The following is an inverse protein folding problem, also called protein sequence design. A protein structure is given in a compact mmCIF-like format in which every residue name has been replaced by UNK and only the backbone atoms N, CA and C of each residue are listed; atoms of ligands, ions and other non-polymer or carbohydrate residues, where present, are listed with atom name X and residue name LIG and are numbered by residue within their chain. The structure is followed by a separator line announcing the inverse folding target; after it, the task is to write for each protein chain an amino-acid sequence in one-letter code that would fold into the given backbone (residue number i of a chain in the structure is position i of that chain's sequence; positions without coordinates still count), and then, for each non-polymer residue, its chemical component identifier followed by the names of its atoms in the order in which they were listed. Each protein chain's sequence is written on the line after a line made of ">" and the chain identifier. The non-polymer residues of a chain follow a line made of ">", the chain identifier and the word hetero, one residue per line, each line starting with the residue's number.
data_IF_292718699255
#
_entry.id   IF_292718699255
#
_cell.length_a   1.000
_cell.length_b   1.000
_cell.length_c   1.000
_cell.angle_alpha   90.00
_cell.angle_beta   90.00
_cell.angle_gamma   90.00
#
_symmetry.space_group_name_H-M   'P 1'
#
loop_
_entity.id
_entity.type
_entity.pdbx_description
1 polymer ?
#
# COMPACT_ATOMS: atom_id res chain seq x y z
N UNK A 1 -21.16 19.53 1.44
CA UNK A 1 -20.62 19.90 0.21
C UNK A 1 -21.35 19.61 -1.16
N UNK A 2 -20.98 19.74 -2.36
CA UNK A 2 -21.54 19.57 -3.72
C UNK A 2 -21.81 17.91 -3.79
N UNK A 3 -20.88 16.89 -3.58
CA UNK A 3 -21.16 15.59 -3.19
C UNK A 3 -22.68 15.40 -2.92
N UNK A 4 -22.72 15.97 -1.74
CA UNK A 4 -23.66 15.44 -0.89
C UNK A 4 -24.89 16.20 -1.54
N UNK A 5 -24.82 17.45 -1.98
CA UNK A 5 -26.25 17.36 -3.14
C UNK A 5 -26.29 16.98 -3.85
N UNK A 6 -25.23 16.22 -4.65
CA UNK A 6 -25.39 15.62 -5.67
C UNK A 6 -25.98 14.19 -5.29
N UNK A 7 -26.02 13.17 -4.15
CA UNK A 7 -25.86 12.27 -4.22
C UNK A 7 -27.62 12.01 -3.21
N UNK A 8 -27.84 13.39 -2.87
CA UNK A 8 -29.22 13.60 -2.60
C UNK A 8 -30.55 14.10 -3.71
N UNK A 9 -29.78 14.42 -5.01
CA UNK A 9 -30.69 15.02 -6.42
C UNK A 9 -30.97 13.81 -6.92
N UNK A 10 -29.12 12.77 -7.47
CA UNK A 10 -29.58 11.58 -8.02
C UNK A 10 -30.54 10.33 -8.07
N UNK A 11 -31.14 10.44 -6.76
CA UNK A 11 -31.91 9.08 -6.86
C UNK A 11 -31.78 7.82 -7.08
N UNK A 12 -30.47 7.56 -6.17
CA UNK A 12 -29.64 6.30 -6.39
C UNK A 12 -30.65 5.16 -6.09
N UNK A 13 -30.72 4.17 -7.04
CA UNK A 13 -32.44 3.24 -7.48
C UNK A 13 -31.97 2.34 -5.95
N UNK A 14 -31.18 1.93 -6.43
CA UNK A 14 -30.77 0.71 -4.84
C UNK A 14 -30.21 1.07 -3.35
N UNK A 15 -31.18 2.49 -3.46
CA UNK A 15 -30.28 3.00 -1.86
C UNK A 15 -31.66 3.34 -1.57
N UNK A 16 -32.71 3.29 -1.67
CA UNK A 16 -34.19 3.58 -1.08
C UNK A 16 -34.08 3.18 0.33
N UNK A 17 -33.75 2.43 1.03
CA UNK A 17 -33.29 2.58 3.04
C UNK A 17 -32.51 3.47 2.93
N UNK A 18 -31.48 4.16 2.40
CA UNK A 18 -30.67 4.85 2.75
C UNK A 18 -30.66 6.17 3.73
N UNK A 19 -30.22 6.79 4.50
CA UNK A 19 -30.75 7.58 5.70
C UNK A 19 -30.23 9.11 5.27
N UNK A 20 -30.03 8.96 3.64
CA UNK A 20 -29.90 10.46 3.28
C UNK A 20 -29.99 11.64 4.21
N UNK A 21 -31.07 11.91 4.64
CA UNK A 21 -32.00 12.94 5.63
C UNK A 21 -30.81 12.87 6.68
N UNK A 22 -30.44 11.96 7.21
CA UNK A 22 -29.43 11.83 8.45
C UNK A 22 -27.91 12.19 8.43
N UNK A 23 -27.54 12.48 6.95
CA UNK A 23 -25.98 12.45 6.59
C UNK A 23 -25.79 13.86 6.73
N UNK A 24 -24.89 13.41 8.33
CA UNK A 24 -24.15 15.25 8.26
C UNK A 24 -23.04 15.20 7.43
N UNK A 25 -22.33 14.69 7.04
CA UNK A 25 -21.20 15.13 5.82
C UNK A 25 -21.10 13.50 5.08
N UNK A 26 -19.98 14.11 4.35
CA UNK A 26 -19.34 12.85 3.47
C UNK A 26 -17.94 13.09 3.45
N UNK A 27 -16.88 12.24 4.23
CA UNK A 27 -15.60 12.01 3.53
C UNK A 27 -15.35 11.27 3.29
N UNK A 28 -13.98 11.38 2.71
CA UNK A 28 -13.28 10.67 1.84
C UNK A 28 -12.09 10.04 2.57
N UNK A 29 -12.03 8.55 2.58
CA UNK A 29 -10.97 7.66 3.52
C UNK A 29 -9.71 7.41 2.17
N UNK A 30 -8.78 7.50 3.09
CA UNK A 30 -7.50 7.47 2.01
C UNK A 30 -6.26 6.62 3.17
N UNK A 31 -6.27 5.10 2.78
CA UNK A 31 -5.54 4.25 3.38
C UNK A 31 -4.09 4.17 2.61
N UNK A 32 -3.16 3.83 3.31
CA UNK A 32 -1.55 3.59 1.77
C UNK A 32 -1.44 2.28 2.79
N UNK A 33 -0.51 1.45 1.48
CA UNK A 33 1.08 0.03 2.03
C UNK A 33 1.43 0.57 0.57
N UNK A 34 3.04 1.00 1.49
CA UNK A 34 3.66 1.58 0.76
C UNK A 34 5.06 -0.18 0.92
N UNK A 35 5.17 -0.57 0.23
CA UNK A 35 6.15 -1.53 -0.56
C UNK A 35 7.99 -0.83 -0.83
N UNK A 36 8.97 -1.44 -0.54
CA UNK A 36 9.76 -0.88 -0.71
C UNK A 36 11.23 -2.19 -0.70
N UNK A 37 12.24 -2.19 -0.93
CA UNK A 37 12.91 -2.98 -1.15
C UNK A 37 14.14 -3.05 -0.46
N UNK A 38 15.09 -3.44 0.55
CA UNK A 38 15.58 -3.43 1.17
C UNK A 38 17.09 -4.54 1.47
N UNK A 39 17.94 -3.94 1.13
CA UNK A 39 19.78 -4.69 0.85
C UNK A 39 20.42 -4.51 2.08
N UNK A 40 20.85 -5.62 2.42
CA UNK A 40 21.51 -6.16 3.51
C UNK A 40 23.03 -6.47 2.89
N UNK A 41 24.08 -5.18 3.21
CA UNK A 41 25.24 -5.67 3.00
C UNK A 41 25.69 -7.02 3.38
N UNK A 42 26.35 -7.56 2.37
CA UNK A 42 26.66 -8.77 2.57
C UNK A 42 27.90 -9.28 4.05
N UNK A 43 28.35 -8.61 4.49
CA UNK A 43 29.42 -8.02 5.78
C UNK A 43 29.18 -8.05 6.85
N UNK A 44 27.57 -8.44 6.87
CA UNK A 44 26.73 -8.76 8.32
C UNK A 44 26.33 -9.89 7.83
N UNK A 45 25.59 -10.54 7.17
CA UNK A 45 24.67 -11.39 7.27
C UNK A 45 25.55 -13.18 7.05
N UNK A 46 25.35 -13.35 7.71
CA UNK A 46 25.89 -15.73 8.20
C UNK A 46 25.00 -15.76 6.95
N UNK A 47 25.40 -17.11 6.15
CA UNK A 47 24.90 -17.65 5.13
C UNK A 47 24.19 -18.78 5.37
N UNK A 48 24.20 -19.18 6.58
CA UNK A 48 23.42 -20.00 7.24
C UNK A 48 21.86 -19.38 7.13
N UNK A 49 21.43 -18.10 7.04
CA UNK A 49 19.85 -17.72 6.57
C UNK A 49 19.63 -17.58 5.51
N UNK A 50 20.47 -18.06 4.40
CA UNK A 50 19.82 -17.30 2.90
C UNK A 50 19.47 -18.42 2.26
N UNK A 51 19.45 -20.06 2.52
CA UNK A 51 19.47 -21.21 2.30
C UNK A 51 17.68 -21.51 2.77
N UNK A 52 17.45 -20.88 3.77
CA UNK A 52 16.08 -21.22 4.39
C UNK A 52 14.88 -20.29 3.78
N UNK A 53 15.42 -19.34 3.36
CA UNK A 53 14.65 -18.52 2.37
C UNK A 53 14.32 -18.02 1.29
N UNK A 54 14.55 -18.92 0.35
CA UNK A 54 14.17 -18.75 -0.90
C UNK A 54 13.77 -19.44 -1.80
N UNK A 55 13.16 -20.27 -1.26
CA UNK A 55 11.50 -20.76 -2.04
C UNK A 55 10.72 -20.14 -2.08
N UNK A 56 10.41 -19.41 -3.29
CA UNK A 56 9.87 -18.07 -3.74
C UNK A 56 8.32 -18.20 -3.41
N UNK A 57 7.64 -19.27 -2.93
CA UNK A 57 6.52 -19.57 -2.57
C UNK A 57 6.28 -19.64 -0.84
N UNK A 58 7.40 -19.63 -0.25
CA UNK A 58 7.02 -19.74 1.05
C UNK A 58 7.10 -18.16 1.62
N UNK A 59 7.62 -17.42 1.11
CA UNK A 59 8.28 -16.25 1.83
C UNK A 59 6.98 -14.97 2.17
N UNK A 60 5.59 -15.34 1.89
CA UNK A 60 4.69 -14.75 2.32
C UNK A 60 4.20 -14.53 3.57
N UNK A 61 4.54 -13.93 4.37
CA UNK A 61 4.43 -14.21 5.87
C UNK A 61 5.57 -14.89 6.67
N UNK A 62 7.15 -14.95 5.89
CA UNK A 62 7.93 -15.15 6.77
C UNK A 62 8.76 -14.23 7.86
N UNK A 63 8.87 -14.38 9.26
CA UNK A 63 9.17 -13.17 10.04
C UNK A 63 10.62 -12.71 9.70
N UNK A 64 10.69 -11.52 9.45
CA UNK A 64 11.96 -10.33 9.60
C UNK A 64 12.90 -11.18 10.39
N UNK A 65 14.18 -10.82 9.87
CA UNK A 65 14.85 -11.42 11.20
C UNK A 65 15.92 -10.56 11.08
N UNK A 66 16.86 -10.37 12.80
CA UNK A 66 18.49 -9.82 12.78
C UNK A 66 18.01 -8.38 12.44
N UNK A 67 18.57 -7.60 11.81
CA UNK A 67 19.15 -6.46 11.61
C UNK A 67 17.48 -5.45 10.78
N UNK A 68 17.04 -6.25 9.39
CA UNK A 68 15.52 -5.93 8.96
C UNK A 68 14.64 -5.97 9.78
N UNK A 69 14.27 -6.81 10.62
CA UNK A 69 13.59 -6.66 12.13
C UNK A 69 13.40 -6.00 13.31
N UNK A 70 15.10 -5.64 13.70
CA UNK A 70 15.16 -4.16 14.62
C UNK A 70 14.86 -2.80 13.72
N UNK A 71 15.15 -2.83 12.75
CA UNK A 71 15.16 -1.76 11.91
C UNK A 71 13.21 -1.24 11.74
N UNK A 72 12.48 -2.84 11.34
CA UNK A 72 10.80 -2.39 11.13
C UNK A 72 10.63 -2.05 12.70
N UNK A 73 10.85 -2.68 13.77
CA UNK A 73 10.16 -2.64 15.11
C UNK A 73 10.44 -1.21 15.31
N UNK A 74 11.64 -0.24 15.09
CA UNK A 74 11.81 0.94 15.44
C UNK A 74 10.91 1.60 14.79
N UNK A 75 10.80 1.59 13.58
CA UNK A 75 10.07 1.58 12.43
C UNK A 75 8.76 2.30 13.00
N UNK A 76 8.11 1.21 13.10
CA UNK A 76 6.91 1.21 14.08
C UNK A 76 6.61 1.72 14.99
N UNK A 77 7.37 2.03 16.04
CA UNK A 77 7.45 2.78 17.41
C UNK A 77 8.18 4.06 16.86
N UNK A 78 8.65 4.70 16.02
CA UNK A 78 8.66 6.09 15.61
C UNK A 78 7.80 6.73 14.88
N UNK A 79 6.76 5.86 13.71
CA UNK A 79 5.78 6.11 13.38
C UNK A 79 4.52 6.32 14.28
N UNK A 80 4.62 5.81 15.04
CA UNK A 80 3.18 5.56 16.62
C UNK A 80 3.65 6.61 17.19
N UNK A 81 4.72 7.31 17.38
CA UNK A 81 5.02 7.98 18.24
C UNK A 81 5.15 9.72 17.58
N UNK A 82 4.94 9.54 16.22
CA UNK A 82 4.65 10.53 15.42
C UNK A 82 3.62 10.60 14.97
N UNK A 83 2.05 9.89 15.35
CA UNK A 83 0.70 9.66 15.67
C UNK A 83 0.23 8.79 13.92
N UNK A 84 1.07 8.34 13.12
CA UNK A 84 0.71 7.40 11.77
C UNK A 84 -0.17 6.40 12.23
N UNK A 85 0.25 5.52 13.80
CA UNK A 85 -0.86 4.44 13.75
C UNK A 85 -0.50 3.69 12.96
N UNK A 86 0.35 2.91 12.61
CA UNK A 86 1.02 1.53 11.96
C UNK A 86 -0.13 0.70 12.23
N UNK A 87 -0.72 -0.11 11.55
CA UNK A 87 -1.43 -1.00 11.49
C UNK A 87 -0.58 -2.68 11.21
N UNK A 88 0.12 -2.61 10.36
CA UNK A 88 1.31 -3.82 9.89
C UNK A 88 2.28 -3.52 9.72
N UNK A 89 3.56 -4.53 9.72
CA UNK A 89 5.16 -4.20 8.82
C UNK A 89 5.30 -5.39 8.51
N UNK A 90 5.25 -6.40 7.46
CA UNK A 90 5.76 -7.32 7.23
C UNK A 90 6.40 -7.50 5.85
N UNK A 91 6.69 -8.65 5.76
CA UNK A 91 7.13 -9.63 4.37
C UNK A 91 6.58 -9.43 3.63
N UNK A 92 7.21 -8.70 2.33
CA UNK A 92 6.34 -9.01 0.89
C UNK A 92 7.01 -10.06 -0.01
N UNK A 93 6.20 -10.75 -1.06
CA UNK A 93 6.65 -11.75 -1.83
C UNK A 93 7.77 -11.32 -2.36
N UNK A 94 8.49 -11.59 -2.76
CA UNK A 94 9.89 -11.45 -3.84
C UNK A 94 10.98 -11.50 -3.02
N UNK A 95 12.04 -12.24 -2.41
CA UNK A 95 13.19 -12.36 -2.10
C UNK A 95 13.84 -12.43 -3.28
N UNK A 96 15.21 -11.39 -3.69
CA UNK A 96 16.49 -12.48 -4.35
C UNK A 96 17.13 -13.05 -3.76
N UNK A 97 17.47 -14.35 -4.90
CA UNK A 97 18.50 -14.76 -4.37
C UNK A 97 19.96 -14.61 -4.64
N UNK A 98 20.99 -14.20 -3.18
CA UNK A 98 22.43 -13.13 -3.56
C UNK A 98 22.64 -14.16 -4.82
N UNK A 99 23.40 -13.32 -5.37
CA UNK A 99 24.18 -13.83 -6.42
C UNK A 99 25.51 -13.96 -5.71
N UNK A 100 26.54 -15.29 -5.53
CA UNK A 100 27.75 -15.96 -5.23
C UNK A 100 28.23 -15.73 -6.65
N UNK A 101 29.56 -15.34 -6.64
CA UNK A 101 30.67 -14.80 -7.49
C UNK A 101 31.29 -15.84 -7.54
N UNK A 102 31.85 -15.97 -8.77
CA UNK A 102 33.33 -17.53 -8.67
C UNK A 102 34.19 -17.77 -7.65
N UNK A 103 34.07 -16.74 -6.86
CA UNK A 103 35.00 -16.98 -5.83
C UNK A 103 34.32 -17.32 -4.28
N UNK A 104 32.77 -17.29 -4.40
CA UNK A 104 31.82 -17.80 -3.24
C UNK A 104 31.58 -16.79 -2.69
N UNK A 105 32.05 -15.58 -3.28
CA UNK A 105 31.47 -14.36 -2.20
C UNK A 105 29.82 -14.01 -2.65
N UNK A 106 29.16 -13.66 -1.74
CA UNK A 106 27.83 -13.42 -1.75
C UNK A 106 27.49 -11.84 -1.57
N UNK A 107 26.63 -11.47 -2.77
CA UNK A 107 26.12 -10.48 -3.07
C UNK A 107 25.43 -10.61 -2.58
N UNK A 108 25.30 -8.79 -1.26
CA UNK A 108 23.90 -8.41 -1.45
C UNK A 108 22.67 -8.94 -1.19
N UNK A 109 22.15 -9.32 0.54
CA UNK A 109 20.84 -10.02 0.09
C UNK A 109 19.46 -8.91 0.42
N UNK A 110 18.41 -8.90 -0.63
CA UNK A 110 17.71 -8.44 -0.83
C UNK A 110 16.38 -8.66 -0.48
N UNK A 111 15.59 -7.74 0.31
CA UNK A 111 14.32 -8.52 0.73
C UNK A 111 12.91 -7.17 0.75
N UNK A 112 11.61 -7.53 0.09
CA UNK A 112 10.67 -6.93 0.05
C UNK A 112 9.97 -6.71 1.60
N UNK A 113 9.93 -5.59 1.62
CA UNK A 113 8.96 -5.35 3.08
C UNK A 113 7.61 -4.22 2.55
N UNK A 114 7.07 -4.33 2.90
CA UNK A 114 5.57 -3.29 3.07
C UNK A 114 5.44 -3.28 4.60
N UNK A 115 4.39 -1.70 4.45
CA UNK A 115 4.23 -1.35 5.67
C UNK A 115 2.99 -0.26 5.21
N UNK A 116 2.28 -0.22 6.11
CA UNK A 116 0.76 -0.40 6.23
C UNK A 116 0.54 0.74 7.64
N UNK A 117 -1.02 1.87 7.37
CA UNK A 117 -1.31 2.48 8.16
C UNK A 117 -1.96 2.97 8.16
N UNK A 118 -3.14 3.17 9.20
CA UNK A 118 -4.58 3.68 9.53
C UNK A 118 -4.90 4.72 8.29
N UNK A 119 -6.08 4.39 8.15
CA UNK A 119 -6.85 5.58 7.13
C UNK A 119 -6.97 6.84 7.62
N UNK A 120 -6.71 7.61 6.60
CA UNK A 120 -7.04 9.06 7.16
C UNK A 120 -8.17 9.27 6.58
N UNK A 121 -9.20 10.24 7.32
CA UNK A 121 -10.47 11.14 6.70
C UNK A 121 -9.87 12.34 5.93
N UNK A 122 -8.35 12.89 5.95
CA UNK A 122 -8.01 14.18 5.54
C UNK A 122 -7.17 14.00 4.43
N UNK A 123 -7.17 13.67 3.26
CA UNK A 123 -6.38 13.46 1.99
C UNK A 123 -4.71 14.08 1.74
N UNK A 124 -4.74 15.84 2.51
CA UNK A 124 -3.56 16.14 2.82
C UNK A 124 -2.84 15.51 3.97
N UNK A 125 -3.30 15.05 4.81
CA UNK A 125 -2.61 14.66 5.78
C UNK A 125 -2.07 13.47 5.80
N UNK A 126 -2.85 12.13 4.83
CA UNK A 126 -2.55 11.04 4.33
C UNK A 126 -1.53 10.71 3.48
N UNK A 127 -1.47 12.10 2.47
CA UNK A 127 0.04 12.46 2.21
C UNK A 127 1.02 13.18 2.53
N UNK A 128 0.85 13.37 3.71
CA UNK A 128 1.71 13.99 4.63
C UNK A 128 2.38 12.65 5.23
N UNK A 129 1.95 11.81 5.29
CA UNK A 129 2.01 11.27 6.48
C UNK A 129 3.03 9.78 5.54
N UNK A 130 2.70 9.67 4.36
CA UNK A 130 3.14 8.84 3.58
C UNK A 130 4.81 9.60 3.00
N UNK A 131 4.88 10.49 2.94
CA UNK A 131 6.03 11.41 2.89
C UNK A 131 7.16 10.94 4.23
N UNK A 132 6.19 11.20 5.37
CA UNK A 132 6.73 10.99 6.76
C UNK A 132 7.23 9.53 7.01
N UNK A 133 6.27 8.60 6.58
CA UNK A 133 7.13 7.00 6.16
C UNK A 133 8.36 6.53 5.73
N UNK A 134 7.98 7.27 4.49
CA UNK A 134 9.40 7.17 3.45
C UNK A 134 10.94 7.98 4.37
N UNK A 135 10.48 9.00 5.30
CA UNK A 135 11.65 9.43 5.84
C UNK A 135 12.01 8.80 7.14
N UNK A 136 10.90 8.30 7.82
CA UNK A 136 11.27 7.51 8.66
C UNK A 136 12.25 5.84 8.49
N UNK A 137 11.68 5.50 7.65
CA UNK A 137 11.94 4.19 7.34
C UNK A 137 13.51 3.94 6.52
N UNK A 138 13.85 5.81 5.97
CA UNK A 138 14.96 5.26 5.20
C UNK A 138 16.28 5.48 6.46
N UNK A 139 15.67 6.52 7.39
CA UNK A 139 16.81 6.62 8.61
C UNK A 139 16.55 5.90 9.35
N UNK A 140 15.85 4.97 10.03
CA UNK A 140 15.63 4.00 10.93
C UNK A 140 16.08 2.77 10.57
N UNK A 141 16.24 2.43 8.93
CA UNK A 141 17.03 1.50 8.24
C UNK A 141 18.54 1.51 8.02
N UNK A 142 18.48 2.84 7.53
CA UNK A 142 19.99 3.46 7.68
C UNK A 142 20.59 3.28 8.78
N UNK A 143 20.28 3.36 10.03
CA UNK A 143 20.94 3.29 11.23
C UNK A 143 21.31 2.07 11.52
N UNK A 144 20.28 1.01 10.99
CA UNK A 144 20.40 -0.50 11.58
C UNK A 144 21.94 -1.24 10.24
N UNK A 145 22.19 -0.03 9.54
CA UNK A 145 23.05 -0.52 8.74
C UNK A 145 22.02 -1.31 6.77
N UNK A 146 21.38 -0.65 6.84
CA UNK A 146 20.67 -1.01 5.87
C UNK A 146 20.19 0.28 4.48
N UNK A 147 20.23 -0.75 3.52
CA UNK A 147 19.72 0.28 2.29
C UNK A 147 18.37 0.08 1.71
N UNK A 148 17.72 1.23 1.63
CA UNK A 148 16.17 1.50 1.18
C UNK A 148 16.23 1.74 -0.11
N UNK A 149 15.56 1.19 -0.68
CA UNK A 149 14.73 1.53 -2.09
C UNK A 149 13.04 1.54 -2.05
N UNK A 150 12.96 2.64 -2.27
CA UNK A 150 11.75 3.07 -2.73
C UNK A 150 11.42 2.85 -3.86
N UNK A 151 12.29 2.90 -5.00
CA UNK A 151 11.99 2.85 -6.71
C UNK A 151 10.68 1.94 -6.69
N UNK A 152 10.04 2.08 -7.71
CA UNK A 152 8.91 0.73 -8.22
C UNK A 152 9.57 -0.21 -9.46
N UNK A 153 10.62 -0.23 -9.63
CA UNK A 153 11.14 -1.69 -10.02
C UNK A 153 13.19 -1.21 -10.02
N UNK A 154 13.32 -1.38 -8.80
CA UNK A 154 14.71 -1.41 -8.41
C UNK A 154 15.42 -2.13 -8.82
N UNK A 155 14.86 -3.85 -9.21
CA UNK A 155 15.19 -4.85 -9.68
C UNK A 155 14.64 -5.35 -10.49
N UNK A 156 15.44 -5.98 -11.77
CA UNK A 156 14.88 -6.36 -12.99
C UNK A 156 14.59 -7.99 -12.96
N UNK A 157 13.29 -8.58 -13.01
CA UNK A 157 13.09 -9.84 -13.14
C UNK A 157 12.64 -10.40 -11.73
N UNK A 158 12.59 -9.40 -10.94
CA UNK A 158 11.86 -9.80 -9.59
C UNK A 158 10.22 -8.83 -9.69
N UNK A 159 10.10 -8.97 -8.27
CA UNK A 159 8.41 -7.73 -7.95
C UNK A 159 9.07 -6.55 -7.72
N UNK A 160 8.80 -5.47 -8.15
CA UNK A 160 8.55 -4.09 -7.79
C UNK A 160 8.01 -3.73 -6.65
N UNK A 161 8.43 -2.75 -6.22
CA UNK A 161 7.86 -2.10 -5.14
C UNK A 161 6.14 -0.88 -5.83
N UNK A 162 5.02 -1.26 -4.98
CA UNK A 162 3.81 -0.64 -4.74
C UNK A 162 3.97 -0.18 -3.66
N UNK A 163 3.34 1.29 -4.28
CA UNK A 163 1.94 2.30 -3.26
C UNK A 163 0.97 2.29 -3.88
N UNK A 164 0.50 1.30 -2.76
CA UNK A 164 -1.33 0.87 -2.63
C UNK A 164 -1.74 2.25 -2.14
N UNK A 165 -2.76 2.83 -2.80
CA UNK A 165 -3.69 4.09 -2.18
C UNK A 165 -4.87 3.47 -2.18
N UNK A 166 -5.65 3.38 -1.10
CA UNK A 166 -7.07 2.96 -0.82
C UNK A 166 -7.90 3.95 -0.56
N UNK A 167 -8.58 4.03 -1.55
CA UNK A 167 -10.06 5.13 -1.62
C UNK A 167 -11.40 4.95 -1.04
N UNK A 168 -11.49 5.04 -0.59
CA UNK A 168 -13.11 5.43 -0.19
C UNK A 168 -14.08 6.43 0.31
N UNK A 169 -15.23 6.52 0.22
CA UNK A 169 -16.25 7.24 0.80
C UNK A 169 -17.35 6.79 1.78
N UNK A 170 -17.10 7.92 2.85
CA UNK A 170 -18.17 7.56 3.93
C UNK A 170 -18.85 8.60 3.76
N UNK A 171 -20.24 8.28 4.27
CA UNK A 171 -21.48 9.23 5.02
C UNK A 171 -21.13 9.23 6.43
N UNK A 172 -21.06 10.19 7.40
CA UNK A 172 -21.03 10.16 8.74
C UNK A 172 -22.37 10.79 9.26
N UNK A 173 -23.19 9.85 9.72
CA UNK A 173 -24.76 10.12 10.09
C UNK A 173 -24.46 11.56 11.53
N UNK A 174 -25.78 11.91 11.61
CA UNK A 174 -25.83 13.04 12.71
C UNK A 174 -25.84 12.09 14.00
N UNK A 175 -25.91 10.51 14.23
CA UNK A 175 -25.67 9.91 15.49
C UNK A 175 -24.47 9.62 15.05
N UNK A 176 -23.47 10.04 14.85
CA UNK A 176 -22.33 9.56 15.12
C UNK A 176 -21.01 8.43 13.80
N UNK A 177 -22.70 7.22 14.04
CA UNK A 177 -22.53 6.67 12.86
C UNK A 177 -21.49 6.52 11.16
N UNK A 178 -20.72 5.81 10.53
CA UNK A 178 -20.48 5.88 10.16
C UNK A 178 -20.73 5.03 8.89
N UNK A 179 -21.26 5.33 7.33
CA UNK A 179 -21.73 4.03 6.23
C UNK A 179 -20.74 4.66 5.15
N UNK A 180 -19.65 3.10 4.68
CA UNK A 180 -19.57 3.28 3.77
C UNK A 180 -20.23 3.61 2.18
N UNK A 181 -20.10 3.90 1.72
CA UNK A 181 -20.76 4.24 0.46
C UNK A 181 -20.80 3.85 -0.70
N UNK A 182 -19.64 2.46 -0.71
CA UNK A 182 -18.92 2.20 -1.92
C UNK A 182 -19.35 0.40 -1.33
N UNK A 183 -19.66 0.33 -0.17
CA UNK A 183 -20.55 -0.98 0.03
C UNK A 183 -22.01 -1.14 -0.18
N UNK A 184 -22.08 -2.35 -0.84
CA UNK A 184 -23.11 -3.07 -1.17
C UNK A 184 -24.19 -2.94 0.22
N UNK A 185 -25.17 -2.91 0.18
CA UNK A 185 -26.14 -3.30 1.37
C UNK A 185 -26.49 -4.96 1.71
N UNK A 186 -25.71 -5.41 0.42
CA UNK A 186 -25.84 -7.30 0.69
C UNK A 186 -24.87 -7.64 -0.57
N UNK A 187 -23.79 -7.94 0.96
CA UNK A 187 -22.75 -8.43 0.51
C UNK A 187 -22.95 -9.67 -0.24
N UNK A 188 -23.65 -10.49 -0.65
CA UNK A 188 -23.48 -11.38 -0.90
C UNK A 188 -24.29 -11.78 -2.36
N UNK A 189 -25.28 -10.80 -2.81
CA UNK A 189 -25.72 -10.11 -4.10
C UNK A 189 -24.94 -9.38 -5.11
N UNK A 190 -23.55 -8.51 -4.21
CA UNK A 190 -23.52 -7.62 -5.08
C UNK A 190 -21.67 -7.39 -4.66
N UNK A 191 -20.74 -7.26 -5.45
CA UNK A 191 -19.49 -6.28 -4.53
C UNK A 191 -19.41 -4.75 -4.47
N UNK A 192 -20.51 -4.35 -5.23
CA UNK A 192 -20.17 -2.82 -4.96
C UNK A 192 -21.42 -2.13 -4.46
N UNK A 193 -21.54 -1.32 -3.99
CA UNK A 193 -22.89 -0.14 -4.47
C UNK A 193 -22.92 0.41 -5.38
N UNK A 194 -24.10 0.86 -6.03
CA UNK A 194 -24.43 1.81 -7.12
C UNK A 194 -23.38 3.22 -7.29
N UNK A 195 -23.24 3.36 -6.12
CA UNK A 195 -22.14 4.75 -5.81
C UNK A 195 -20.94 4.13 -6.03
N UNK A 196 -20.48 2.88 -5.61
CA UNK A 196 -18.94 2.09 -5.98
C UNK A 196 -18.78 1.92 -7.12
N UNK A 197 -19.36 1.43 -8.12
CA UNK A 197 -19.78 1.01 -9.87
C UNK A 197 -19.71 2.53 -10.26
N UNK A 198 -20.42 3.26 -9.97
CA UNK A 198 -19.95 4.60 -10.80
C UNK A 198 -19.26 5.57 -10.40
N UNK A 199 -18.23 5.26 -8.98
CA UNK A 199 -16.99 5.61 -8.33
C UNK A 199 -15.62 4.66 -9.46
N UNK A 200 -15.60 3.78 -9.95
CA UNK A 200 -14.84 2.66 -10.75
C UNK A 200 -14.83 3.29 -11.54
N UNK A 201 -16.30 3.59 -12.37
CA UNK A 201 -16.61 4.18 -13.72
C UNK A 201 -15.94 5.54 -13.97
N UNK A 202 -16.18 6.65 -13.01
CA UNK A 202 -15.64 7.73 -12.92
C UNK A 202 -13.61 7.89 -13.18
N UNK A 203 -13.02 6.75 -12.30
CA UNK A 203 -11.77 6.87 -12.59
C UNK A 203 -11.51 6.07 -13.85
N UNK A 204 -12.53 5.24 -14.10
CA UNK A 204 -11.65 4.41 -15.67
C UNK A 204 -11.98 5.74 -16.91
N UNK A 205 -13.04 6.32 -16.59
CA UNK A 205 -13.30 7.61 -17.74
C UNK A 205 -12.26 8.79 -18.16
N UNK A 206 -11.22 8.51 -16.85
CA UNK A 206 -10.88 9.89 -16.66
C UNK A 206 -9.21 9.18 -16.18
N UNK A 207 -9.02 7.60 -16.88
CA UNK A 207 -7.73 7.04 -16.63
C UNK A 207 -6.36 8.12 -17.54
N UNK A 208 -6.60 8.32 -18.26
CA UNK A 208 -5.81 9.27 -19.54
C UNK A 208 -4.90 10.35 -18.28
N UNK A 209 -6.43 10.87 -17.67
CA UNK A 209 -5.69 12.59 -17.13
C UNK A 209 -4.82 11.78 -15.60
N UNK A 210 -5.61 10.65 -15.37
CA UNK A 210 -4.81 10.65 -13.84
C UNK A 210 -3.86 9.73 -13.82
N UNK A 211 -3.45 8.93 -14.78
CA UNK A 211 -2.59 7.55 -15.18
C UNK A 211 -1.27 8.57 -14.85
N UNK A 212 -0.88 9.39 -15.36
CA UNK A 212 0.41 10.14 -14.88
C UNK A 212 0.63 10.47 -13.69
N UNK A 213 -0.05 11.19 -12.95
CA UNK A 213 -0.12 11.15 -11.33
C UNK A 213 0.32 9.57 -10.78
N UNK A 214 -0.48 8.53 -10.80
CA UNK A 214 -0.17 7.87 -10.36
C UNK A 214 1.17 6.90 -10.60
N UNK A 215 1.15 6.62 -12.02
CA UNK A 215 2.49 5.82 -12.51
C UNK A 215 3.32 7.07 -12.98
N UNK A 216 4.20 7.73 -12.38
CA UNK A 216 4.82 9.23 -13.09
C UNK A 216 6.10 9.11 -13.06
N UNK A 217 6.28 7.64 -12.72
CA UNK A 217 8.03 7.03 -13.35
C UNK A 217 8.37 6.79 -14.56
N UNK A 218 9.16 6.25 -15.81
CA UNK A 218 9.16 5.17 -16.38
C UNK A 218 9.27 3.60 -15.44
N UNK A 219 10.25 3.68 -14.25
CA UNK A 219 9.91 2.16 -13.85
C UNK A 219 8.71 1.82 -12.89
N UNK A 220 7.77 3.05 -13.14
CA UNK A 220 5.88 2.53 -12.79
C UNK A 220 5.76 1.73 -14.03
N UNK A 221 6.33 2.37 -15.09
CA UNK A 221 5.90 0.98 -16.55
C UNK A 221 6.21 -0.15 -16.57
N UNK A 222 7.54 -0.20 -16.12
CA UNK A 222 8.70 -1.40 -16.18
C UNK A 222 8.11 -2.37 -14.91
N UNK A 223 7.64 -1.72 -13.82
CA UNK A 223 6.98 -2.36 -12.84
C UNK A 223 5.44 -3.46 -13.93
N UNK A 224 4.44 -2.33 -13.75
CA UNK A 224 3.13 -2.93 -14.20
C UNK A 224 2.84 -3.56 -15.59
N UNK A 225 3.64 -4.48 -15.96
CA UNK A 225 3.69 -5.64 -16.91
C UNK A 225 2.12 -6.86 -16.31
N UNK A 226 1.52 -6.13 -17.77
CA UNK A 226 0.09 -7.89 -17.49
C UNK A 226 1.03 -8.71 -16.84
N UNK A 227 0.47 -9.41 -16.16
CA UNK A 227 0.60 -11.13 -15.95
C UNK A 227 1.68 -11.15 -15.18
N UNK A 228 2.34 -10.12 -14.75
CA UNK A 228 3.51 -10.02 -13.35
C UNK A 228 2.69 -9.39 -12.38
N UNK A 229 2.80 -7.98 -12.80
CA UNK A 229 2.70 -7.15 -11.53
C UNK A 229 1.77 -6.18 -12.03
N UNK A 230 0.85 -6.08 -12.99
CA UNK A 230 -0.34 -5.59 -13.09
C UNK A 230 -1.54 -6.93 -13.73
N UNK A 231 -2.93 -7.28 -13.50
CA UNK A 231 -3.58 -7.78 -14.05
C UNK A 231 -3.97 -7.85 -15.54
N UNK A 232 -4.12 -8.48 -16.16
CA UNK A 232 -4.30 -8.98 -17.65
C UNK A 232 -6.08 -8.47 -17.74
N UNK A 233 -6.60 -8.61 -16.47
CA UNK A 233 -8.39 -7.85 -16.96
C UNK A 233 -8.63 -7.28 -15.60
N UNK A 234 -9.58 -6.31 -15.76
CA UNK A 234 -10.65 -5.76 -14.51
C UNK A 234 -12.23 -6.47 -14.27
#
# INVERSE_FOLDING_TARGET
>A
GELKKLLLDAQVKDMENFPFSEIQDIVFTTGTELEFWVKTPSEKETVQHLSISQRLQEQYWQRMRGNVRTAMEQTIEELDARGLHVEMGHKEVGGIKPKVDDAGHIFDVCEQLELDWLFSTNPLQAADNELEARIVVREVFRRNGLDVSFRAKPIIGVAGSGEHTHVGIAALLKNGKTINLLAPEDMKADFLSTIGYGFIMGILNNYEATNPFVSSTTDAFNRLKPGFEAPVCI
#
